data_IF_875027446689
#
_entry.id   IF_875027446689
#
_cell.length_a   1.000
_cell.length_b   1.000
_cell.length_c   1.000
_cell.angle_alpha   90.00
_cell.angle_beta   90.00
_cell.angle_gamma   90.00
#
_symmetry.space_group_name_H-M   'P 1'
#
loop_
_entity.id
_entity.type
_entity.pdbx_description
1 polymer ?
#
# COMPACT_ATOMS: atom_id res chain seq x y z
N UNK A 1 -21.61 -19.51 -40.55
CA UNK A 1 -21.78 -18.64 -39.33
C UNK A 1 -22.28 -19.10 -38.23
N UNK A 2 -21.21 -18.98 -37.12
CA UNK A 2 -21.82 -19.25 -35.79
C UNK A 2 -21.14 -17.69 -35.05
N UNK A 3 -22.09 -16.96 -34.31
CA UNK A 3 -21.14 -15.65 -34.19
C UNK A 3 -21.37 -15.17 -32.73
N UNK A 4 -21.87 -16.36 -31.92
CA UNK A 4 -22.60 -15.62 -30.49
C UNK A 4 -21.61 -17.01 -29.56
N UNK A 5 -20.49 -16.45 -29.42
CA UNK A 5 -19.83 -17.14 -28.15
C UNK A 5 -19.23 -15.82 -27.81
N UNK A 6 -20.14 -15.68 -26.79
CA UNK A 6 -19.84 -14.48 -25.94
C UNK A 6 -18.35 -14.81 -25.04
N UNK A 7 -17.12 -13.88 -25.34
CA UNK A 7 -16.51 -14.17 -24.32
C UNK A 7 -16.29 -14.02 -22.98
N UNK A 8 -16.62 -15.10 -22.17
CA UNK A 8 -16.68 -14.62 -21.26
C UNK A 8 -15.84 -13.72 -20.28
N UNK A 9 -15.94 -13.02 -20.29
CA UNK A 9 -14.85 -11.25 -19.19
C UNK A 9 -13.82 -12.69 -18.04
N UNK A 10 -12.91 -13.04 -18.67
CA UNK A 10 -11.64 -13.63 -17.61
C UNK A 10 -11.03 -12.16 -17.37
N UNK A 11 -11.79 -11.45 -16.28
CA UNK A 11 -11.08 -10.37 -16.13
C UNK A 11 -9.84 -10.41 -15.34
N UNK A 12 -8.86 -10.93 -15.75
CA UNK A 12 -7.30 -11.04 -15.21
C UNK A 12 -6.79 -9.59 -15.60
N UNK A 13 -7.65 -8.21 -15.51
CA UNK A 13 -7.14 -6.83 -16.01
C UNK A 13 -6.59 -6.48 -14.75
N UNK A 14 -5.17 -6.68 -15.03
CA UNK A 14 -4.08 -5.88 -13.77
C UNK A 14 -4.98 -4.33 -14.42
N UNK A 15 -4.30 -3.61 -13.05
CA UNK A 15 -4.37 -2.22 -12.80
C UNK A 15 -3.06 -1.51 -12.73
N UNK A 16 -2.29 -0.82 -13.52
CA UNK A 16 -0.81 -0.27 -12.97
C UNK A 16 -1.55 1.15 -12.82
N UNK A 17 -1.09 1.72 -11.25
CA UNK A 17 -1.24 2.89 -10.85
C UNK A 17 0.58 3.50 -10.60
N UNK A 18 0.58 4.12 -11.82
CA UNK A 18 1.90 5.36 -11.44
C UNK A 18 1.84 6.43 -10.17
N UNK A 19 2.61 6.30 -9.40
CA UNK A 19 2.43 7.22 -7.97
C UNK A 19 2.85 8.68 -8.11
N UNK A 20 3.81 9.12 -9.22
CA UNK A 20 3.96 10.11 -9.55
C UNK A 20 2.51 11.15 -10.60
N UNK A 21 1.94 9.96 -11.12
CA UNK A 21 0.65 10.50 -11.89
C UNK A 21 -0.31 10.93 -10.89
N UNK A 22 -0.41 9.99 -9.83
CA UNK A 22 -1.48 10.31 -8.59
C UNK A 22 -1.69 11.40 -8.15
N UNK A 23 -0.24 11.54 -7.29
CA UNK A 23 0.27 12.83 -6.61
C UNK A 23 0.47 14.00 -7.41
N UNK A 24 0.87 13.93 -8.84
CA UNK A 24 0.96 15.02 -9.88
C UNK A 24 2.45 15.75 -9.42
N UNK A 25 3.87 15.00 -8.95
CA UNK A 25 4.48 15.43 -8.35
C UNK A 25 5.48 14.12 -8.40
N UNK A 26 6.53 14.66 -8.13
CA UNK A 26 7.46 13.02 -8.11
C UNK A 26 8.49 13.46 -7.22
N UNK A 27 8.21 14.04 -5.78
CA UNK A 27 8.69 13.87 -4.70
C UNK A 27 7.62 12.89 -3.48
N UNK A 28 8.33 12.17 -3.11
CA UNK A 28 7.71 10.78 -2.64
C UNK A 28 8.48 10.75 -1.26
N UNK A 29 7.86 12.14 -0.29
CA UNK A 29 8.01 12.28 0.75
C UNK A 29 7.37 11.96 2.07
N UNK A 30 6.10 12.34 1.98
CA UNK A 30 4.82 11.68 2.88
C UNK A 30 3.48 12.08 2.30
N UNK A 31 2.73 10.73 2.34
CA UNK A 31 1.17 10.90 1.46
C UNK A 31 0.78 11.69 1.95
N UNK A 32 -0.17 12.70 1.88
CA UNK A 32 -1.10 13.36 2.55
C UNK A 32 -2.45 12.80 1.73
N UNK A 33 -2.04 12.06 0.05
CA UNK A 33 -2.65 12.33 -1.17
C UNK A 33 -2.68 10.47 -1.44
N UNK A 34 -3.64 9.68 -0.29
CA UNK A 34 -3.94 8.37 -0.12
C UNK A 34 -4.81 8.30 -1.40
N UNK A 35 -4.82 8.86 -2.50
CA UNK A 35 -5.75 8.40 -3.68
C UNK A 35 -5.19 6.97 -4.34
N UNK A 36 -4.04 6.60 -4.79
CA UNK A 36 -3.68 5.99 -5.61
C UNK A 36 -3.63 4.48 -4.57
N UNK A 37 -3.77 4.75 -2.73
CA UNK A 37 -3.93 3.50 -2.09
C UNK A 37 -5.65 3.23 -2.02
N UNK A 38 -6.44 3.96 -2.12
CA UNK A 38 -7.49 4.11 -2.84
C UNK A 38 -8.58 3.38 -4.43
N UNK A 39 -7.21 3.87 -5.30
CA UNK A 39 -7.63 2.86 -6.81
C UNK A 39 -6.85 1.52 -6.77
N UNK A 40 -5.68 1.60 -6.08
CA UNK A 40 -5.61 -0.05 -5.58
C UNK A 40 -6.63 -0.60 -4.88
N UNK A 41 -7.01 -0.01 -3.82
CA UNK A 41 -8.28 -1.24 -2.97
C UNK A 41 -9.78 -0.93 -3.34
N UNK A 42 -10.03 -0.14 -4.60
CA UNK A 42 -10.97 -0.06 -5.96
C UNK A 42 -10.75 -1.38 -6.79
N UNK A 43 -9.15 -1.76 -7.54
CA UNK A 43 -8.96 -2.48 -8.32
C UNK A 43 -9.25 -4.17 -7.66
N UNK A 44 -8.36 -4.09 -6.01
CA UNK A 44 -8.63 -5.15 -5.73
C UNK A 44 -9.85 -6.12 -5.36
N UNK A 45 -10.77 -4.81 -5.08
CA UNK A 45 -12.46 -4.84 -4.58
C UNK A 45 -12.89 -5.72 -5.89
N UNK A 46 -12.63 -5.21 -7.07
CA UNK A 46 -13.19 -5.88 -8.05
C UNK A 46 -12.66 -6.92 -8.82
N UNK A 47 -11.79 -7.67 -7.99
CA UNK A 47 -10.72 -8.88 -8.47
C UNK A 47 -9.66 -9.03 -9.53
N UNK A 48 -9.29 -7.49 -9.74
CA UNK A 48 -8.24 -7.12 -10.31
C UNK A 48 -6.88 -6.88 -9.66
N UNK A 49 -5.87 -7.23 -10.12
CA UNK A 49 -4.16 -7.15 -9.95
C UNK A 49 -4.24 -6.07 -9.61
N UNK A 50 -3.36 -5.23 -9.09
CA UNK A 50 -2.94 -3.56 -8.40
C UNK A 50 -1.15 -4.00 -8.46
N UNK A 51 -0.85 -3.13 -9.59
CA UNK A 51 0.60 -3.24 -9.73
C UNK A 51 0.51 -1.54 -9.23
N UNK A 52 1.63 -1.20 -8.38
CA UNK A 52 2.39 0.16 -7.91
C UNK A 52 3.21 0.55 -8.37
N UNK A 53 3.70 1.73 -8.92
CA UNK A 53 4.64 2.11 -10.11
C UNK A 53 5.18 3.55 -9.24
N UNK A 54 6.07 3.20 -9.09
CA UNK A 54 7.21 4.86 -8.10
C UNK A 54 7.80 5.08 -9.63
N UNK A 55 8.57 4.61 -10.56
CA UNK A 55 8.83 5.10 -11.83
C UNK A 55 8.09 6.96 -11.53
N UNK A 56 9.87 7.38 -11.95
CA UNK A 56 10.32 9.04 -12.02
C UNK A 56 9.79 9.42 -10.23
N UNK A 57 10.08 8.41 -9.52
CA UNK A 57 9.62 9.24 -7.91
C UNK A 57 11.21 9.31 -7.68
N UNK A 58 11.27 10.80 -6.62
CA UNK A 58 12.57 11.22 -6.27
C UNK A 58 12.18 11.50 -4.52
N UNK A 59 13.16 11.05 -3.40
CA UNK A 59 13.02 11.28 -2.23
C UNK A 59 12.01 10.29 -1.60
N UNK A 60 12.33 8.52 -2.32
CA UNK A 60 10.96 8.23 -1.57
C UNK A 60 11.63 7.86 0.25
N UNK A 61 10.53 8.15 0.92
CA UNK A 61 10.92 7.86 2.43
C UNK A 61 9.68 6.42 2.96
N UNK A 62 10.84 6.01 4.19
CA UNK A 62 9.72 5.13 4.71
C UNK A 62 8.14 5.36 5.04
N UNK A 63 8.51 6.95 5.34
CA UNK A 63 6.77 7.44 5.61
C UNK A 63 5.98 7.25 4.46
N UNK A 64 6.74 7.80 3.54
CA UNK A 64 5.75 7.71 2.34
C UNK A 64 5.59 6.22 1.79
N UNK A 65 6.36 5.30 1.68
CA UNK A 65 6.05 3.79 1.62
C UNK A 65 5.28 3.43 2.16
N UNK A 66 5.22 3.99 3.59
CA UNK A 66 4.30 3.50 4.38
C UNK A 66 2.56 3.74 4.44
N UNK A 67 3.04 4.99 4.17
CA UNK A 67 1.51 5.16 3.75
C UNK A 67 0.89 4.95 2.06
N UNK A 68 1.97 4.31 1.60
CA UNK A 68 1.76 4.16 -0.34
C UNK A 68 0.81 2.29 -0.08
N UNK A 69 1.85 1.76 0.64
CA UNK A 69 1.35 0.19 0.51
C UNK A 69 0.42 -0.13 2.18
N UNK A 70 1.14 0.94 3.31
CA UNK A 70 0.56 0.48 4.23
C UNK A 70 -0.50 1.65 5.05
N UNK A 71 -1.00 2.44 4.07
CA UNK A 71 -2.62 3.17 4.67
C UNK A 71 -2.82 3.48 5.95
N UNK A 72 -1.62 4.36 6.33
CA UNK A 72 -1.92 5.32 8.09
C UNK A 72 -2.93 5.74 7.05
N UNK A 73 -4.79 5.80 7.17
CA UNK A 73 -5.81 6.79 7.08
C UNK A 73 -5.94 7.01 8.69
N UNK A 74 -5.20 7.76 9.45
CA UNK A 74 -5.88 8.33 10.57
C UNK A 74 -6.83 8.33 11.56
N UNK A 75 -7.61 8.41 9.88
CA UNK A 75 -9.12 8.31 10.66
C UNK A 75 -10.14 7.16 9.41
N UNK A 76 -10.82 6.65 9.96
CA UNK A 76 -12.06 5.79 9.78
C UNK A 76 -12.02 4.27 8.72
N UNK A 77 -10.78 4.19 7.85
CA UNK A 77 -11.08 3.02 7.09
C UNK A 77 -9.66 1.97 6.45
N UNK A 78 -9.55 1.02 7.53
CA UNK A 78 -8.11 0.08 7.79
C UNK A 78 -7.72 0.08 6.38
N UNK A 79 -6.17 -0.41 7.32
CA UNK A 79 -4.93 -1.14 6.14
C UNK A 79 -5.04 -2.19 4.90
N UNK A 80 -4.51 -1.82 3.83
CA UNK A 80 -4.70 -3.15 2.45
C UNK A 80 -4.46 -4.46 3.70
N UNK A 81 -3.51 -4.90 4.61
CA UNK A 81 -3.53 -5.71 5.68
C UNK A 81 -4.56 -6.12 6.52
N UNK A 82 -5.81 -4.69 6.81
CA UNK A 82 -6.57 -5.21 7.46
C UNK A 82 -7.96 -5.46 6.91
N UNK A 83 -7.75 -5.50 5.79
CA UNK A 83 -9.07 -5.20 4.49
C UNK A 83 -8.81 -6.59 3.76
N UNK A 84 -7.54 -6.97 3.70
CA UNK A 84 -7.49 -8.43 2.62
C UNK A 84 -6.44 -9.48 3.37
N UNK A 85 -6.73 -10.57 3.42
CA UNK A 85 -6.06 -11.62 3.97
C UNK A 85 -4.10 -11.36 3.40
N UNK A 86 -3.24 -11.71 4.06
CA UNK A 86 -1.82 -11.90 3.36
C UNK A 86 -1.62 -12.54 2.28
N UNK A 87 -1.98 -13.18 1.77
CA UNK A 87 -2.06 -14.30 1.02
C UNK A 87 -2.48 -13.45 -0.23
N UNK A 88 -3.86 -13.19 -0.28
CA UNK A 88 -4.40 -12.39 -1.08
C UNK A 88 -3.98 -11.36 -1.63
N UNK A 89 -3.22 -10.35 -0.39
CA UNK A 89 -2.22 -8.90 -1.19
C UNK A 89 -0.67 -9.88 -2.10
N UNK A 90 -0.48 -10.44 -1.60
CA UNK A 90 1.03 -11.15 -1.84
C UNK A 90 0.77 -11.72 -3.27
N UNK A 91 -0.84 -12.05 -3.43
CA UNK A 91 -1.21 -12.66 -5.29
C UNK A 91 -0.94 -11.18 -6.28
N UNK A 92 -1.90 -10.43 -5.35
CA UNK A 92 -2.56 -9.47 -6.36
C UNK A 92 -1.89 -8.17 -6.35
N UNK A 93 -1.31 -7.97 -5.18
CA UNK A 93 -0.45 -6.06 -4.90
C UNK A 93 0.98 -6.59 -5.65
N UNK A 94 1.57 -5.43 -6.40
CA UNK A 94 2.83 -5.97 -6.62
C UNK A 94 3.21 -4.39 -6.60
N UNK A 95 4.57 -3.62 -5.94
CA UNK A 95 5.25 -2.41 -6.03
C UNK A 95 6.52 -3.05 -6.90
N UNK A 96 6.24 -1.78 -7.82
CA UNK A 96 7.81 -2.15 -9.57
C UNK A 96 8.23 -0.23 -9.06
N UNK A 97 9.44 -1.09 -10.10
CA UNK A 97 10.09 0.62 -10.17
C UNK A 97 11.04 1.11 -8.81
N UNK A 98 11.27 0.53 -8.00
CA UNK A 98 12.04 1.02 -6.88
C UNK A 98 13.40 0.81 -7.04
N UNK A 99 14.15 1.29 -6.50
CA UNK A 99 15.63 1.33 -6.39
C UNK A 99 15.97 -0.42 -4.98
N UNK A 100 16.66 -0.94 -5.48
CA UNK A 100 17.33 -1.81 -4.12
C UNK A 100 17.01 -1.44 -2.68
N UNK A 101 17.33 -0.07 -2.12
CA UNK A 101 17.17 0.60 -1.14
C UNK A 101 15.88 0.83 -0.48
N UNK A 102 15.61 1.04 -1.55
CA UNK A 102 13.85 1.98 -1.19
C UNK A 102 12.78 0.32 -0.81
N UNK A 103 13.33 -0.45 -1.61
CA UNK A 103 12.47 -2.41 -1.91
C UNK A 103 12.69 -2.82 -0.77
N UNK A 104 13.68 -2.60 -0.27
CA UNK A 104 14.50 -3.42 1.42
C UNK A 104 13.59 -2.57 2.46
N UNK A 105 13.39 -1.02 2.58
CA UNK A 105 12.63 -0.31 3.18
C UNK A 105 11.14 -0.29 3.61
N UNK A 106 10.84 -0.99 1.71
CA UNK A 106 9.51 -1.75 2.02
C UNK A 106 8.95 -2.74 2.77
N UNK A 107 10.13 -3.51 2.60
CA UNK A 107 9.65 -4.81 3.19
C UNK A 107 9.73 -4.92 5.06
N UNK A 108 10.87 -4.13 5.32
CA UNK A 108 11.10 -4.00 7.00
C UNK A 108 9.57 -3.16 6.94
N UNK A 109 9.07 -2.01 6.50
CA UNK A 109 7.58 -1.47 6.91
C UNK A 109 6.85 -2.35 7.14
N UNK A 110 6.78 -3.22 6.01
CA UNK A 110 5.83 -4.04 5.54
C UNK A 110 5.34 -5.02 6.86
N UNK A 111 6.61 -5.36 7.30
CA UNK A 111 6.97 -6.16 8.61
C UNK A 111 6.69 -5.64 9.57
N UNK A 112 6.98 -4.39 10.06
CA UNK A 112 6.94 -3.40 11.47
C UNK A 112 5.20 -3.55 11.47
N UNK A 113 4.39 -3.21 10.29
CA UNK A 113 2.98 -2.91 10.57
C UNK A 113 1.80 -4.77 10.77
N UNK A 114 2.41 -5.53 9.90
CA UNK A 114 2.40 -6.56 10.72
C UNK A 114 2.18 -7.27 11.96
N UNK A 115 3.63 -7.26 12.66
CA UNK A 115 3.46 -6.88 14.07
C UNK A 115 2.74 -6.03 14.62
N UNK A 116 2.45 -4.44 14.27
CA UNK A 116 1.91 -3.49 15.02
C UNK A 116 0.45 -4.14 14.76
N UNK A 117 -0.16 -4.75 13.62
CA UNK A 117 -1.47 -5.73 13.60
C UNK A 117 -1.89 -6.12 14.76
N UNK A 118 -0.57 -7.28 14.65
CA UNK A 118 -0.68 -8.01 15.67
C UNK A 118 -0.97 -8.22 17.52
N UNK A 119 -0.42 -7.00 17.61
CA UNK A 119 -0.17 -6.42 19.36
C UNK A 119 -0.16 -4.84 19.09
N UNK A 120 -0.90 -4.08 18.58
CA UNK A 120 -0.77 -2.47 18.91
C UNK A 120 -0.52 -2.06 20.39
N UNK A 121 -0.68 -2.95 21.88
CA UNK A 121 -0.73 -2.33 22.95
C UNK A 121 0.64 -2.65 22.79
N UNK A 122 1.66 -3.42 22.76
CA UNK A 122 3.00 -3.88 22.70
C UNK A 122 3.73 -2.52 22.30
N UNK A 123 3.48 -2.35 21.42
CA UNK A 123 3.64 -1.22 20.20
C UNK A 123 3.69 -0.01 20.87
N UNK A 124 2.70 0.16 21.44
CA UNK A 124 2.46 1.51 22.32
C UNK A 124 3.05 1.35 23.57
N UNK A 125 3.07 1.06 24.12
CA UNK A 125 3.92 0.28 25.66
C UNK A 125 5.38 0.82 25.04
N UNK A 126 5.60 0.15 24.27
CA UNK A 126 7.12 0.41 23.90
C UNK A 126 8.12 1.98 23.68
N UNK A 127 6.98 2.41 22.70
CA UNK A 127 6.78 3.79 22.49
C UNK A 127 6.41 4.94 23.21
N UNK A 128 5.76 4.53 24.13
CA UNK A 128 5.52 4.96 25.77
C UNK A 128 6.47 5.06 26.59
N UNK A 129 7.63 4.00 27.07
CA UNK A 129 8.52 3.56 27.64
C UNK A 129 10.00 4.38 26.96
N UNK A 130 9.85 4.07 25.72
CA UNK A 130 11.32 5.11 25.50
C UNK A 130 10.82 6.84 24.74
N UNK A 131 9.58 7.39 24.21
CA UNK A 131 9.42 8.60 24.27
C UNK A 131 8.65 9.26 25.26
N UNK A 132 8.19 8.62 26.29
CA UNK A 132 7.03 9.01 27.38
C UNK A 132 6.01 9.20 26.86
N UNK A 133 4.77 9.53 27.71
CA UNK A 133 3.41 9.11 27.89
C UNK A 133 2.55 9.64 26.72
N UNK A 134 3.21 11.20 26.17
CA UNK A 134 2.65 11.97 25.43
C UNK A 134 3.15 12.04 24.08
N UNK A 135 4.21 10.44 23.30
CA UNK A 135 4.40 9.97 22.01
C UNK A 135 2.60 9.95 21.25
N UNK A 136 1.74 9.62 21.76
CA UNK A 136 0.68 9.21 21.01
C UNK A 136 -0.67 10.60 21.33
N UNK A 137 -0.39 11.28 22.00
CA UNK A 137 -1.39 12.46 22.00
C UNK A 137 -1.17 13.70 20.70
#
# INVERSE_FOLDING_TARGET
MNILATPSPTTSATVTIAVTEVIGHNLCIASQDGEYALRSRSALRSGKKAIVSFKDGEDITPAFLADAILLRRRFANGHLYALFPEEFLEENLRAIDLEPEDAEELVDTIEDVKEYLSDPEAWKAAARATFGENYYE
#
